data_IF_732925999798
#
_entry.id   IF_732925999798
#
_cell.length_a   1.000
_cell.length_b   1.000
_cell.length_c   1.000
_cell.angle_alpha   90.00
_cell.angle_beta   90.00
_cell.angle_gamma   90.00
#
_symmetry.space_group_name_H-M   'P 1'
#
loop_
_entity.id
_entity.type
_entity.pdbx_description
1 polymer ?
#
# COMPACT_ATOMS: atom_id res chain seq x y z
N UNK A 1 -21.63 -16.16 -37.97
CA UNK A 1 -22.37 -16.12 -37.02
C UNK A 1 -21.63 -15.51 -35.86
N UNK A 2 -21.22 -14.41 -35.88
CA UNK A 2 -20.15 -13.45 -34.76
C UNK A 2 -21.14 -13.95 -33.39
N UNK A 3 -20.74 -14.60 -32.54
CA UNK A 3 -20.89 -14.59 -31.51
C UNK A 3 -20.36 -13.00 -30.87
N UNK A 4 -21.50 -12.01 -30.43
CA UNK A 4 -21.51 -11.04 -30.22
C UNK A 4 -21.12 -10.99 -28.49
N UNK A 5 -19.38 -11.05 -27.69
CA UNK A 5 -19.31 -11.35 -26.62
C UNK A 5 -20.34 -9.81 -25.85
N UNK A 6 -21.44 -10.02 -25.70
CA UNK A 6 -22.29 -8.86 -24.53
C UNK A 6 -20.95 -8.39 -23.79
N UNK A 7 -20.29 -6.94 -23.93
CA UNK A 7 -19.65 -6.41 -22.83
C UNK A 7 -20.10 -6.22 -21.61
N UNK A 8 -19.78 -7.09 -20.74
CA UNK A 8 -19.84 -6.15 -19.38
C UNK A 8 -19.44 -5.47 -19.36
N UNK A 9 -20.50 -4.21 -18.56
CA UNK A 9 -20.51 -2.69 -18.46
C UNK A 9 -19.66 -2.66 -17.67
N UNK A 10 -18.70 -1.27 -17.88
CA UNK A 10 -18.10 -1.13 -16.47
C UNK A 10 -18.75 -0.79 -15.41
N UNK A 11 -17.82 -1.34 -14.15
CA UNK A 11 -18.49 -0.81 -12.78
C UNK A 11 -18.07 0.72 -12.50
N UNK A 12 -19.48 1.47 -12.05
CA UNK A 12 -18.93 2.99 -11.91
C UNK A 12 -18.34 3.27 -10.53
N UNK A 13 -17.36 3.70 -10.65
CA UNK A 13 -16.81 4.10 -9.46
C UNK A 13 -16.44 5.10 -8.90
N UNK A 14 -16.92 5.50 -7.32
CA UNK A 14 -17.00 7.05 -6.58
C UNK A 14 -15.68 6.80 -6.13
N UNK A 15 -15.13 8.04 -5.94
CA UNK A 15 -13.73 8.55 -5.62
C UNK A 15 -14.34 9.59 -4.50
N UNK A 16 -13.82 9.26 -3.34
CA UNK A 16 -13.90 10.41 -2.09
C UNK A 16 -12.61 10.83 -1.55
N UNK A 17 -12.28 11.94 -1.89
CA UNK A 17 -10.81 12.67 -1.67
C UNK A 17 -10.06 12.42 -2.80
N UNK A 18 -9.61 13.74 -3.48
CA UNK A 18 -8.59 13.94 -4.63
C UNK A 18 -7.50 14.80 -3.90
N UNK A 19 -6.95 14.82 -3.13
CA UNK A 19 -5.10 14.95 -2.75
C UNK A 19 -4.56 13.91 -3.63
N UNK A 20 -3.46 13.72 -2.60
CA UNK A 20 -2.36 13.36 -3.29
C UNK A 20 -2.53 11.77 -3.42
N UNK A 21 -3.38 10.94 -2.69
CA UNK A 21 -3.43 9.99 -3.14
C UNK A 21 -4.61 9.20 -4.13
N UNK A 22 -6.01 10.19 -4.00
CA UNK A 22 -6.67 10.22 -4.89
C UNK A 22 -6.38 10.96 -6.62
N UNK A 23 -5.25 11.58 -6.90
CA UNK A 23 -5.45 12.29 -7.87
C UNK A 23 -4.16 11.70 -8.82
N UNK A 24 -2.92 11.12 -7.95
CA UNK A 24 -1.71 10.61 -8.50
C UNK A 24 -2.24 9.28 -8.10
N UNK A 25 -2.90 8.49 -7.42
CA UNK A 25 -2.73 7.04 -7.34
C UNK A 25 -4.18 5.96 -7.75
N UNK A 26 -5.24 6.59 -7.20
CA UNK A 26 -6.50 6.12 -7.86
C UNK A 26 -6.95 6.21 -8.80
N UNK A 27 -7.60 7.63 -9.27
CA UNK A 27 -8.15 8.21 -10.20
C UNK A 27 -6.88 7.80 -11.32
N UNK A 28 -6.11 8.05 -11.86
CA UNK A 28 -5.17 7.27 -13.04
C UNK A 28 -5.20 5.77 -12.77
N UNK A 29 -5.23 4.83 -11.88
CA UNK A 29 -4.89 3.62 -11.76
C UNK A 29 -6.28 2.68 -12.06
N UNK A 30 -7.79 3.25 -11.45
CA UNK A 30 -9.11 3.23 -11.61
C UNK A 30 -9.32 3.52 -13.07
N UNK A 31 -8.93 4.72 -14.00
CA UNK A 31 -9.02 4.73 -15.37
C UNK A 31 -8.62 4.03 -16.20
N UNK A 32 -6.98 3.42 -15.81
CA UNK A 32 -6.49 2.95 -17.20
C UNK A 32 -6.69 0.90 -16.81
N UNK A 33 -7.69 0.67 -15.74
CA UNK A 33 -8.63 -0.61 -15.70
C UNK A 33 -9.49 -0.86 -16.41
N UNK A 34 -9.47 -1.96 -17.01
CA UNK A 34 -10.28 -2.56 -18.22
C UNK A 34 -11.93 -3.37 -16.77
N UNK A 35 -12.41 -2.61 -17.48
CA UNK A 35 -14.45 -2.56 -16.26
C UNK A 35 -14.61 -1.52 -15.25
N UNK A 36 -13.75 -0.78 -14.89
CA UNK A 36 -14.13 0.61 -14.15
C UNK A 36 -14.05 1.58 -15.42
N UNK A 37 -15.39 2.16 -14.33
CA UNK A 37 -15.25 3.98 -14.99
C UNK A 37 -15.18 4.67 -13.73
N UNK A 38 -14.55 5.56 -13.40
CA UNK A 38 -14.67 6.95 -12.81
C UNK A 38 -15.50 7.71 -12.72
N UNK A 39 -16.67 7.32 -12.54
CA UNK A 39 -18.07 8.20 -12.55
C UNK A 39 -17.84 9.51 -11.79
N UNK A 40 -17.83 9.72 -10.30
CA UNK A 40 -17.86 10.71 -9.54
C UNK A 40 -17.02 11.13 -8.56
N UNK A 41 -16.53 12.27 -8.44
CA UNK A 41 -15.14 12.72 -7.67
C UNK A 41 -15.64 13.61 -6.86
N UNK A 42 -15.15 13.33 -5.11
CA UNK A 42 -15.70 14.12 -4.33
C UNK A 42 -14.72 14.92 -3.67
N UNK A 43 -14.56 16.28 -4.01
CA UNK A 43 -13.39 17.18 -3.61
C UNK A 43 -14.18 18.56 -3.42
N UNK A 44 -14.15 19.11 -2.50
CA UNK A 44 -14.34 20.70 -1.77
C UNK A 44 -13.57 21.61 -2.95
N UNK A 45 -12.41 21.62 -3.56
CA UNK A 45 -11.52 21.97 -4.12
C UNK A 45 -11.72 22.23 -5.60
N UNK A 46 -12.64 23.31 -6.23
CA UNK A 46 -13.30 24.04 -7.66
C UNK A 46 -12.06 23.25 -8.60
N UNK A 47 -10.58 24.04 -8.09
CA UNK A 47 -9.34 23.69 -9.21
C UNK A 47 -9.62 21.90 -9.41
N UNK A 48 -9.37 21.31 -8.14
CA UNK A 48 -9.18 19.98 -8.31
C UNK A 48 -10.95 19.20 -9.11
N UNK A 49 -11.74 19.90 -8.67
CA UNK A 49 -13.48 19.15 -9.60
C UNK A 49 -13.21 19.94 -10.89
N UNK A 50 -12.62 20.68 -11.39
CA UNK A 50 -12.58 21.06 -12.89
C UNK A 50 -11.11 19.92 -13.19
N UNK A 51 -10.37 19.55 -12.80
CA UNK A 51 -9.04 18.77 -13.47
C UNK A 51 -9.53 17.41 -13.40
N UNK A 52 -10.64 17.15 -12.55
CA UNK A 52 -11.30 15.49 -12.44
C UNK A 52 -11.66 15.44 -13.57
N UNK A 53 -12.50 16.69 -14.03
CA UNK A 53 -13.89 16.47 -15.31
C UNK A 53 -13.35 16.35 -16.50
N UNK A 54 -11.58 17.11 -16.21
CA UNK A 54 -11.28 17.42 -17.77
C UNK A 54 -10.20 15.86 -17.80
N UNK A 55 -9.93 15.76 -16.93
CA UNK A 55 -9.16 14.29 -17.21
C UNK A 55 -9.94 13.45 -17.77
N UNK A 56 -10.81 12.75 -16.94
CA UNK A 56 -11.24 11.48 -16.96
C UNK A 56 -12.90 12.00 -17.13
N UNK A 57 -14.08 13.25 -17.60
CA UNK A 57 -15.15 13.05 -17.74
C UNK A 57 -16.27 12.95 -17.01
N UNK A 58 -15.58 12.34 -15.14
CA UNK A 58 -16.27 12.40 -14.39
C UNK A 58 -16.78 13.65 -14.11
N UNK A 59 -18.36 13.16 -13.12
CA UNK A 59 -19.02 14.13 -12.54
C UNK A 59 -18.57 14.49 -11.05
N UNK A 60 -18.65 15.86 -10.47
CA UNK A 60 -18.12 16.16 -9.46
C UNK A 60 -18.65 16.58 -7.86
N UNK A 61 -18.37 16.00 -7.26
CA UNK A 61 -19.61 16.49 -5.79
C UNK A 61 -18.43 16.94 -4.19
N UNK A 62 -19.23 18.33 -4.16
CA UNK A 62 -18.27 19.14 -3.07
C UNK A 62 -18.03 18.43 -1.66
N UNK A 63 -19.40 17.45 -0.97
CA UNK A 63 -19.31 16.46 -0.25
C UNK A 63 -19.75 15.01 -0.21
N UNK A 64 -18.99 14.37 0.61
CA UNK A 64 -19.18 12.46 0.52
C UNK A 64 -21.16 12.33 0.83
N UNK A 65 -21.46 13.41 1.38
CA UNK A 65 -23.23 13.22 1.34
C UNK A 65 -23.72 12.72 -0.06
N UNK A 66 -23.45 13.84 -0.89
CA UNK A 66 -23.88 13.98 -2.40
C UNK A 66 -23.41 12.95 -2.92
N UNK A 67 -22.39 12.12 -2.84
CA UNK A 67 -21.75 10.63 -3.77
C UNK A 67 -23.05 9.41 -2.76
N UNK A 68 -23.02 9.74 -1.44
CA UNK A 68 -23.64 8.43 -0.96
C UNK A 68 -25.08 8.94 -1.44
N UNK A 69 -25.69 9.47 -1.49
CA UNK A 69 -27.33 10.36 -1.86
C UNK A 69 -27.62 9.19 -3.15
N UNK A 70 -26.75 8.75 -3.78
CA UNK A 70 -26.87 8.33 -4.99
C UNK A 70 -26.07 7.26 -5.32
N UNK A 71 -26.02 6.70 -4.06
CA UNK A 71 -25.84 5.03 -3.97
C UNK A 71 -25.98 3.99 -4.79
N UNK A 72 -27.25 3.87 -5.19
CA UNK A 72 -27.84 3.42 -6.50
C UNK A 72 -27.53 3.74 -7.99
N UNK A 73 -26.44 4.48 -7.99
CA UNK A 73 -25.68 4.59 -9.53
C UNK A 73 -24.49 4.28 -9.48
N UNK A 74 -23.62 3.73 -8.82
CA UNK A 74 -22.41 3.25 -7.86
C UNK A 74 -22.13 2.02 -7.80
N UNK A 75 -21.66 1.26 -8.29
CA UNK A 75 -21.13 -0.02 -7.69
C UNK A 75 -19.70 -0.41 -6.78
N UNK A 76 -19.25 0.90 -6.13
CA UNK A 76 -17.84 0.89 -5.71
C UNK A 76 -17.67 1.97 -5.19
N UNK A 77 -17.50 2.55 -3.84
CA UNK A 77 -16.48 3.37 -3.36
C UNK A 77 -15.19 3.57 -3.24
N UNK A 78 -14.31 4.68 -3.46
CA UNK A 78 -12.82 4.47 -3.17
C UNK A 78 -12.62 5.33 -2.21
N UNK A 79 -12.01 5.42 -1.55
CA UNK A 79 -11.81 6.30 -0.34
C UNK A 79 -10.37 6.77 0.03
N UNK A 80 -9.97 8.21 -0.89
CA UNK A 80 -8.42 8.35 -0.59
C UNK A 80 -8.47 9.88 -0.20
N UNK A 81 -8.93 9.89 0.86
CA UNK A 81 -9.28 11.06 2.30
C UNK A 81 -8.18 11.01 3.29
N UNK A 82 -8.23 11.60 4.12
CA UNK A 82 -7.09 11.78 5.05
C UNK A 82 -8.03 10.73 6.50
N UNK A 83 -6.60 10.02 7.24
CA UNK A 83 -6.92 8.78 7.89
C UNK A 83 -8.00 8.65 8.82
N UNK A 84 -8.53 9.76 9.33
CA UNK A 84 -9.38 10.10 10.46
C UNK A 84 -11.11 9.81 9.96
N UNK A 85 -10.42 10.07 8.59
CA UNK A 85 -11.73 9.83 7.62
C UNK A 85 -12.37 8.89 7.22
N UNK A 86 -11.10 7.75 7.11
CA UNK A 86 -11.54 6.67 6.38
C UNK A 86 -12.81 5.80 7.38
N UNK A 87 -12.81 5.27 8.16
CA UNK A 87 -13.63 4.85 9.29
C UNK A 87 -15.00 5.12 8.87
N UNK A 88 -15.38 6.63 9.66
CA UNK A 88 -16.87 7.09 9.27
C UNK A 88 -17.00 6.79 7.96
N UNK A 89 -16.49 7.13 6.84
CA UNK A 89 -16.94 7.22 5.20
C UNK A 89 -16.94 5.92 4.77
N UNK A 90 -16.18 4.60 5.52
CA UNK A 90 -16.19 3.77 4.99
C UNK A 90 -17.51 2.88 5.85
N UNK A 91 -18.24 3.24 7.15
CA UNK A 91 -19.21 2.78 7.48
C UNK A 91 -20.49 3.31 6.75
N UNK A 92 -20.50 4.43 6.23
CA UNK A 92 -21.63 5.17 5.57
C UNK A 92 -21.80 4.82 4.59
N UNK A 93 -20.69 4.22 3.34
CA UNK A 93 -20.86 3.45 2.34
C UNK A 93 -20.99 2.07 2.50
N UNK A 94 -20.84 1.26 3.26
CA UNK A 94 -21.44 -0.62 3.77
C UNK A 94 -22.93 -0.01 4.09
N UNK A 95 -22.73 0.67 4.68
CA UNK A 95 -24.50 1.18 5.22
C UNK A 95 -25.57 1.47 3.83
N UNK A 96 -24.98 2.51 3.15
CA UNK A 96 -25.92 2.74 2.03
C UNK A 96 -25.77 1.16 0.79
N UNK A 97 -25.01 -0.05 1.17
CA UNK A 97 -24.95 -1.06 0.70
C UNK A 97 -23.88 -0.94 -0.86
N UNK A 98 -23.04 0.10 -0.65
CA UNK A 98 -21.61 -0.12 -1.38
C UNK A 98 -20.89 -1.07 -1.27
N UNK A 99 -19.69 -1.67 -2.20
CA UNK A 99 -18.69 -1.89 -2.00
C UNK A 99 -17.83 -1.45 -1.47
N UNK A 100 -16.34 -1.46 -0.87
CA UNK A 100 -15.63 0.17 -0.28
C UNK A 100 -13.89 -0.50 -0.88
N UNK A 101 -13.28 -0.01 -1.13
CA UNK A 101 -11.55 0.31 -1.40
C UNK A 101 -11.47 1.21 -0.57
N UNK A 102 -10.47 1.20 0.50
CA UNK A 102 -10.18 2.27 1.67
C UNK A 102 -8.33 2.21 1.08
N UNK A 103 -7.88 3.66 1.03
CA UNK A 103 -6.86 3.77 1.16
C UNK A 103 -6.03 3.58 2.51
N UNK A 104 -4.70 3.03 2.48
CA UNK A 104 -4.09 2.76 3.81
C UNK A 104 -3.17 3.66 4.55
N UNK A 105 -3.16 3.27 5.54
CA UNK A 105 -3.88 2.42 6.67
C UNK A 105 -5.45 2.31 6.75
N UNK A 106 -5.91 1.23 6.94
CA UNK A 106 -7.78 1.19 6.89
C UNK A 106 -8.41 1.90 7.69
N UNK A 107 -7.78 1.79 9.14
CA UNK A 107 -8.13 2.23 9.97
C UNK A 107 -6.85 3.07 11.43
N UNK A 108 -7.49 3.81 11.95
CA UNK A 108 -6.16 3.98 13.46
C UNK A 108 -6.07 3.01 14.39
N UNK A 109 -6.64 2.02 14.28
CA UNK A 109 -7.12 1.07 15.55
C UNK A 109 -7.31 -0.31 14.80
N UNK A 110 -6.41 -1.37 15.08
CA UNK A 110 -7.03 -2.63 15.00
C UNK A 110 -8.69 -2.83 15.21
N UNK A 111 -8.92 -2.11 16.08
CA UNK A 111 -10.45 -2.78 16.96
C UNK A 111 -11.35 -2.01 15.68
N UNK A 112 -11.21 -0.60 14.94
CA UNK A 112 -11.81 -0.06 14.34
C UNK A 112 -11.66 -0.81 12.85
N UNK A 113 -10.80 -1.17 12.84
CA UNK A 113 -10.67 -2.11 11.25
C UNK A 113 -11.41 -2.86 11.17
N UNK A 114 -11.54 -4.41 12.85
CA UNK A 114 -12.54 -5.19 12.65
C UNK A 114 -14.09 -5.31 12.85
N UNK A 115 -14.42 -3.51 13.68
CA UNK A 115 -15.55 -3.42 12.94
C UNK A 115 -15.92 -3.11 12.02
N UNK A 116 -15.15 -2.64 10.99
CA UNK A 116 -15.88 -2.38 9.66
C UNK A 116 -15.51 -3.81 8.70
N UNK A 117 -14.76 -4.69 8.99
CA UNK A 117 -14.43 -5.68 8.25
C UNK A 117 -16.13 -6.79 8.69
N UNK A 118 -16.10 -7.00 10.11
CA UNK A 118 -17.35 -7.28 10.81
C UNK A 118 -18.85 -6.73 9.79
N UNK A 119 -18.49 -5.43 9.78
CA UNK A 119 -19.99 -4.96 8.92
C UNK A 119 -20.02 -5.15 8.03
N UNK A 120 -18.88 -5.13 6.76
CA UNK A 120 -18.90 -5.63 5.47
C UNK A 120 -19.66 -7.15 5.71
N UNK A 121 -18.40 -7.87 6.12
CA UNK A 121 -19.17 -9.81 6.31
C UNK A 121 -20.46 -9.63 6.29
N UNK A 122 -21.06 -8.65 7.79
CA UNK A 122 -22.78 -8.45 7.93
C UNK A 122 -23.72 -8.76 6.51
N UNK A 123 -22.52 -7.56 5.68
CA UNK A 123 -23.63 -7.32 4.62
C UNK A 123 -23.09 -7.77 3.28
N UNK A 124 -22.33 -8.84 3.77
CA UNK A 124 -21.85 -9.60 2.54
C UNK A 124 -21.31 -8.77 1.18
N UNK A 125 -20.35 -7.71 1.91
CA UNK A 125 -20.24 -6.39 0.95
C UNK A 125 -18.33 -6.58 1.03
N UNK A 126 -17.86 -6.34 -0.66
CA UNK A 126 -16.52 -6.21 -0.48
C UNK A 126 -15.88 -4.97 -0.02
N UNK A 127 -14.81 -5.10 1.06
CA UNK A 127 -13.69 -4.26 1.75
C UNK A 127 -12.54 -4.42 1.89
N UNK A 128 -11.96 -3.78 0.75
CA UNK A 128 -10.52 -3.92 0.16
C UNK A 128 -9.79 -2.76 1.10
N UNK A 129 -8.56 -3.08 0.84
CA UNK A 129 -7.28 -2.11 1.65
C UNK A 129 -6.47 -1.44 0.25
N UNK A 130 -6.40 -0.62 -0.29
CA UNK A 130 -5.48 -0.22 -1.40
C UNK A 130 -3.57 -0.28 -0.71
N UNK A 131 -3.52 -1.33 0.14
CA UNK A 131 -2.19 -2.13 -0.35
C UNK A 131 -0.96 -1.79 -1.61
N UNK A 132 -1.53 -0.85 -2.47
CA UNK A 132 -0.46 -0.99 -3.09
C UNK A 132 1.13 -1.44 -3.49
N UNK A 133 2.05 -1.50 -2.68
CA UNK A 133 3.02 -1.99 -2.09
C UNK A 133 3.43 -3.80 -2.32
N UNK A 134 2.45 -4.23 -2.58
CA UNK A 134 2.00 -5.97 -2.70
C UNK A 134 2.28 -5.78 -4.51
N UNK A 135 2.26 -4.82 -5.02
CA UNK A 135 2.52 -5.05 -6.63
C UNK A 135 3.80 -4.45 -7.05
N UNK A 136 4.26 -3.62 -6.02
CA UNK A 136 6.11 -2.65 -6.40
C UNK A 136 6.86 -4.34 -7.06
N UNK A 137 7.21 -3.52 -7.95
CA UNK A 137 8.41 -4.57 -8.63
C UNK A 137 9.49 -5.64 -7.83
N UNK A 138 10.32 -5.19 -7.03
CA UNK A 138 11.02 -5.41 -6.00
C UNK A 138 10.30 -6.46 -4.91
N UNK A 139 9.05 -6.38 -4.94
CA UNK A 139 8.21 -7.63 -3.98
C UNK A 139 7.73 -8.58 -4.65
N UNK A 140 7.32 -8.30 -5.68
CA UNK A 140 7.36 -9.34 -6.78
C UNK A 140 8.12 -10.27 -7.13
N UNK A 141 9.19 -10.03 -7.23
CA UNK A 141 10.52 -10.46 -7.70
C UNK A 141 10.37 -11.33 -6.40
N UNK A 142 10.97 -10.73 -5.25
CA UNK A 142 11.10 -11.78 -3.56
C UNK A 142 9.98 -12.51 -3.89
N UNK A 143 8.69 -12.30 -4.28
CA UNK A 143 8.02 -13.28 -3.96
C UNK A 143 8.01 -14.61 -5.20
N UNK A 144 8.71 -14.39 -6.34
CA UNK A 144 8.85 -15.23 -7.77
C UNK A 144 9.91 -15.79 -6.50
N UNK A 145 10.81 -15.76 -5.92
CA UNK A 145 12.24 -16.28 -5.36
C UNK A 145 12.21 -16.80 -4.35
N UNK A 146 11.08 -16.11 -3.56
CA UNK A 146 10.59 -17.70 -2.47
C UNK A 146 9.67 -18.72 -2.70
N UNK A 147 8.61 -18.06 -3.82
CA UNK A 147 8.22 -19.19 -4.18
C UNK A 147 9.09 -20.65 -5.14
N UNK A 148 10.26 -19.95 -5.48
CA UNK A 148 10.75 -21.20 -6.36
C UNK A 148 11.86 -21.80 -5.70
N UNK A 149 12.09 -21.52 -3.91
CA UNK A 149 12.72 -22.22 -3.07
C UNK A 149 14.36 -21.36 -3.52
N UNK A 150 14.50 -20.22 -4.07
CA UNK A 150 15.57 -20.26 -4.17
C UNK A 150 16.90 -19.66 -3.32
N UNK A 151 15.95 -19.25 -2.36
CA UNK A 151 16.77 -18.74 -1.23
C UNK A 151 16.54 -19.98 0.54
N UNK A 152 16.09 -20.91 -0.12
CA UNK A 152 15.61 -22.11 1.03
C UNK A 152 15.28 -21.43 2.07
N UNK A 153 14.87 -21.73 3.82
CA UNK A 153 14.59 -21.62 4.38
C UNK A 153 14.92 -20.46 5.07
N UNK A 154 13.73 -19.53 5.05
CA UNK A 154 14.02 -17.91 5.11
C UNK A 154 14.70 -17.89 6.76
N UNK A 155 15.96 -17.33 7.37
CA UNK A 155 15.95 -16.75 8.64
C UNK A 155 15.72 -15.49 9.18
N UNK A 156 15.90 -14.62 8.15
CA UNK A 156 16.15 -13.45 8.26
C UNK A 156 15.18 -12.22 7.12
N UNK A 157 14.61 -11.46 7.05
CA UNK A 157 13.86 -10.42 6.44
C UNK A 157 14.65 -9.06 6.84
N UNK A 158 15.34 -8.55 5.94
CA UNK A 158 15.41 -7.27 5.83
C UNK A 158 14.75 -6.42 4.95
N UNK A 159 13.66 -5.04 5.11
CA UNK A 159 12.87 -4.45 4.96
C UNK A 159 13.52 -2.86 4.86
N UNK A 160 13.57 -1.92 4.38
CA UNK A 160 14.13 -0.50 4.48
C UNK A 160 12.92 0.78 3.57
N UNK A 161 12.47 1.32 4.10
CA UNK A 161 11.40 2.54 3.47
C UNK A 161 12.38 3.50 3.60
N UNK A 162 13.68 4.23 3.53
CA UNK A 162 14.30 5.21 3.62
C UNK A 162 14.44 6.19 2.78
N UNK A 163 14.40 7.12 3.40
CA UNK A 163 14.42 8.77 2.82
C UNK A 163 15.58 9.91 3.56
N UNK A 164 15.87 10.36 2.36
CA UNK A 164 16.85 12.10 3.14
C UNK A 164 16.06 13.08 2.92
N UNK A 165 15.33 13.55 4.10
CA UNK A 165 13.93 14.69 4.18
C UNK A 165 14.72 15.72 5.91
N UNK A 166 15.76 16.05 5.76
CA UNK A 166 16.22 16.61 7.02
C UNK A 166 15.28 17.72 7.79
N UNK A 167 14.14 18.31 6.75
CA UNK A 167 13.26 19.64 6.80
C UNK A 167 12.07 18.61 6.84
N UNK A 168 11.55 18.47 8.05
CA UNK A 168 9.36 18.35 7.79
C UNK A 168 8.99 19.41 6.92
N UNK A 169 8.23 18.66 5.96
CA UNK A 169 6.97 19.02 5.63
C UNK A 169 5.64 19.91 5.97
N UNK A 170 5.84 19.43 7.02
CA UNK A 170 4.44 19.60 7.33
C UNK A 170 2.89 18.80 7.14
N UNK A 171 1.96 19.20 7.45
CA UNK A 171 1.04 18.56 7.00
C UNK A 171 0.22 17.48 8.32
N UNK A 172 -0.86 17.25 7.79
CA UNK A 172 -1.50 15.84 8.93
C UNK A 172 -0.79 14.63 9.17
N UNK A 173 -0.23 14.41 7.91
CA UNK A 173 1.19 13.09 8.34
C UNK A 173 2.28 12.98 9.30
N UNK A 174 2.50 14.47 9.16
CA UNK A 174 3.82 14.55 10.41
C UNK A 174 2.76 15.89 11.63
N UNK A 175 2.17 15.83 11.44
CA UNK A 175 1.22 16.04 13.12
C UNK A 175 0.92 15.18 13.73
N UNK A 176 1.66 15.76 15.36
CA UNK A 176 1.43 15.29 16.60
C UNK A 176 0.31 14.40 17.43
N UNK A 177 -0.70 15.09 16.43
CA UNK A 177 -2.01 14.46 17.13
C UNK A 177 -2.36 13.49 16.68
N UNK A 178 -2.69 12.42 18.01
CA UNK A 178 -2.89 11.26 17.48
C UNK A 178 -4.35 10.98 16.74
N UNK A 179 -4.90 12.39 16.65
CA UNK A 179 -6.58 11.74 15.78
C UNK A 179 -6.01 11.68 14.02
N UNK A 180 -5.09 12.13 14.19
CA UNK A 180 -4.26 12.70 12.76
C UNK A 180 -3.71 11.01 12.07
N UNK A 181 -3.48 10.27 12.71
CA UNK A 181 -2.98 9.19 12.92
C UNK A 181 -1.25 9.03 11.62
N UNK A 182 -0.47 10.40 12.33
CA UNK A 182 0.73 10.60 11.51
C UNK A 182 1.87 9.72 12.14
N UNK A 183 2.89 10.20 11.36
CA UNK A 183 4.21 9.82 12.13
C UNK A 183 4.93 8.41 10.90
N UNK A 184 6.10 8.18 10.68
CA UNK A 184 6.55 7.21 9.66
C UNK A 184 5.90 5.79 10.18
N UNK A 185 6.26 5.24 11.29
CA UNK A 185 5.61 3.73 11.58
C UNK A 185 3.96 3.89 11.27
N UNK A 186 3.12 4.82 10.83
CA UNK A 186 1.64 4.41 10.30
C UNK A 186 1.97 4.51 8.76
N UNK A 187 2.85 5.96 8.42
CA UNK A 187 2.67 6.05 6.71
C UNK A 187 3.79 4.92 5.86
N UNK A 188 4.99 4.47 6.38
CA UNK A 188 4.99 3.79 5.74
C UNK A 188 5.93 2.15 6.82
N UNK A 189 5.77 2.20 7.90
CA UNK A 189 5.56 0.69 8.17
C UNK A 189 4.26 0.07 8.24
N UNK A 190 3.08 0.88 8.09
CA UNK A 190 1.96 0.13 7.50
C UNK A 190 2.48 -1.29 6.25
N UNK A 191 3.58 -0.42 5.04
CA UNK A 191 3.71 -0.90 3.93
C UNK A 191 4.63 -2.12 4.97
N UNK A 192 5.73 -2.02 5.08
CA UNK A 192 6.81 -2.73 5.49
C UNK A 192 5.89 -4.08 6.57
N UNK A 193 5.43 -3.75 7.19
CA UNK A 193 4.64 -4.46 7.66
C UNK A 193 3.67 -5.63 7.19
N UNK A 194 2.84 -5.16 6.45
CA UNK A 194 2.09 -5.97 5.47
C UNK A 194 2.87 -6.51 4.99
N UNK A 195 3.97 -6.58 4.15
CA UNK A 195 4.66 -6.81 3.23
C UNK A 195 5.39 -8.14 3.93
N UNK A 196 5.87 -7.80 5.36
CA UNK A 196 6.46 -8.72 6.34
C UNK A 196 5.13 -9.77 6.30
N UNK A 197 4.27 -9.33 6.77
CA UNK A 197 2.77 -10.54 6.88
C UNK A 197 2.56 -11.43 5.70
N UNK A 198 2.72 -10.77 4.76
CA UNK A 198 2.20 -11.53 3.23
C UNK A 198 3.38 -12.29 3.01
N UNK A 199 4.94 -12.44 3.94
CA UNK A 199 5.95 -13.42 2.97
C UNK A 199 5.99 -14.76 4.15
N UNK A 200 5.58 -13.97 5.71
CA UNK A 200 6.24 -14.87 6.33
C UNK A 200 5.03 -15.43 7.76
N UNK A 201 3.57 -14.86 6.95
CA UNK A 201 2.46 -14.92 8.22
C UNK A 201 2.64 -14.50 9.66
N UNK A 202 1.78 -14.60 10.82
CA UNK A 202 1.78 -14.12 11.71
C UNK A 202 2.18 -13.57 12.52
N UNK A 203 2.80 -12.10 12.84
CA UNK A 203 3.30 -12.28 14.40
C UNK A 203 2.94 -12.68 15.25
N UNK A 204 3.89 -13.14 16.70
CA UNK A 204 3.92 -13.22 17.62
C UNK A 204 4.64 -12.43 18.72
N UNK A 205 5.53 -12.30 18.64
CA UNK A 205 6.27 -10.68 19.42
C UNK A 205 6.97 -9.83 18.17
N UNK A 206 6.99 -8.49 18.79
CA UNK A 206 6.96 -7.26 17.80
C UNK A 206 8.07 -6.37 19.32
N UNK A 207 9.23 -6.19 18.76
CA UNK A 207 10.02 -5.19 19.56
C UNK A 207 10.18 -3.51 18.27
N UNK A 208 9.91 -2.51 19.10
CA UNK A 208 10.28 -1.28 17.82
C UNK A 208 10.86 -0.53 18.77
N UNK A 209 11.54 0.84 17.99
CA UNK A 209 11.79 1.96 18.33
C UNK A 209 11.52 2.88 17.69
N UNK A 210 10.34 4.31 17.60
CA UNK A 210 10.38 5.13 17.30
C UNK A 210 10.63 6.28 17.75
N UNK A 211 11.54 6.85 17.30
CA UNK A 211 12.20 8.53 17.50
C UNK A 211 11.50 9.48 16.46
N UNK A 212 11.73 10.94 17.11
CA UNK A 212 11.78 11.84 16.68
C UNK A 212 13.07 12.50 16.58
N UNK A 213 13.51 12.71 15.31
CA UNK A 213 15.08 13.10 15.09
C UNK A 213 15.47 14.71 14.72
N UNK A 214 14.25 14.83 13.69
CA UNK A 214 14.27 15.93 13.04
C UNK A 214 14.08 17.25 13.49
N UNK A 215 14.71 18.07 13.63
CA UNK A 215 14.09 19.71 14.46
C UNK A 215 13.24 20.43 13.62
N UNK A 216 11.85 20.18 14.84
CA UNK A 216 10.77 20.87 14.44
C UNK A 216 9.86 19.45 14.35
N UNK A 217 10.16 18.18 14.03
CA UNK A 217 8.74 17.04 14.28
C UNK A 217 8.72 16.89 14.95
N UNK A 218 6.99 16.31 14.93
CA UNK A 218 6.10 16.37 15.86
C UNK A 218 5.17 15.23 15.88
N UNK A 219 5.82 14.19 15.07
CA UNK A 219 5.53 12.69 14.98
C UNK A 219 6.86 11.86 14.63
N UNK A 220 6.97 10.66 15.11
CA UNK A 220 7.94 9.62 14.60
C UNK A 220 8.50 10.39 13.04
N UNK A 221 9.72 9.95 13.01
CA UNK A 221 10.45 10.53 11.72
C UNK A 221 11.64 8.98 11.26
N UNK A 222 11.98 8.60 12.43
CA UNK A 222 12.90 7.21 12.39
C UNK A 222 12.46 6.24 13.28
N UNK A 223 12.31 4.87 12.93
CA UNK A 223 11.57 3.88 13.28
C UNK A 223 12.15 2.63 13.12
N UNK A 224 12.27 1.55 13.72
CA UNK A 224 12.59 0.23 13.20
C UNK A 224 11.64 -0.71 14.36
N UNK A 225 11.09 -1.53 13.49
CA UNK A 225 10.55 -2.85 14.18
C UNK A 225 10.92 -3.89 13.46
N UNK A 226 11.65 -5.10 14.60
CA UNK A 226 11.52 -6.66 14.65
C UNK A 226 10.29 -7.36 15.11
N UNK A 227 10.44 -7.97 14.30
CA UNK A 227 9.30 -8.70 14.21
C UNK A 227 9.57 -10.29 14.40
N UNK A 228 8.64 -11.16 15.52
CA UNK A 228 9.36 -12.90 15.38
C UNK A 228 7.86 -13.32 15.07
N UNK A 229 7.67 -13.74 13.70
CA UNK A 229 7.13 -14.40 13.21
C UNK A 229 6.77 -16.09 13.46
N UNK A 230 5.06 -16.41 13.71
CA UNK A 230 4.94 -17.81 14.18
C UNK A 230 5.71 -19.35 13.97
N UNK A 231 6.41 -18.85 12.21
CA UNK A 231 7.18 -20.19 11.81
C UNK A 231 8.89 -19.82 11.63
N UNK A 232 8.66 -18.67 13.06
CA UNK A 232 10.32 -18.37 13.59
C UNK A 232 11.51 -17.75 12.90
N UNK A 233 11.14 -16.90 11.39
CA UNK A 233 11.14 -16.06 10.70
C UNK A 233 11.36 -14.48 11.49
N UNK A 234 12.35 -13.95 11.17
CA UNK A 234 12.49 -12.47 11.82
C UNK A 234 12.67 -11.03 10.92
N UNK A 235 11.85 -10.53 10.81
CA UNK A 235 11.76 -9.39 10.09
C UNK A 235 12.12 -8.28 10.79
N UNK A 236 13.17 -7.49 9.88
CA UNK A 236 13.58 -6.41 10.86
C UNK A 236 13.27 -5.18 9.52
N UNK A 237 12.55 -4.21 10.42
CA UNK A 237 11.99 -3.13 9.19
C UNK A 237 12.55 -2.22 9.55
N UNK A 238 12.83 -1.14 8.23
CA UNK A 238 13.24 -0.01 9.38
C UNK A 238 12.12 1.38 8.29
N UNK A 239 12.03 2.27 8.60
CA UNK A 239 11.64 3.54 8.10
C UNK A 239 11.63 4.52 8.30
N UNK A 240 12.86 5.48 8.09
CA UNK A 240 13.28 6.57 8.33
C UNK A 240 13.00 7.83 7.55
N UNK A 241 13.10 9.41 7.46
CA UNK A 241 13.15 10.40 6.94
C UNK A 241 14.77 11.24 6.99
N UNK A 242 15.42 10.06 8.06
CA UNK A 242 16.72 10.99 8.50
C UNK A 242 17.96 10.09 7.89
N UNK A 243 17.97 8.89 7.06
CA UNK A 243 18.84 8.59 6.07
C UNK A 243 19.51 9.34 4.98
N UNK A 244 20.94 9.62 5.38
CA UNK A 244 21.74 10.16 4.91
C UNK A 244 22.07 9.89 3.60
N UNK A 245 22.52 8.15 3.91
CA UNK A 245 22.32 7.50 2.93
C UNK A 245 21.96 6.10 3.22
N UNK A 246 21.32 5.65 1.95
CA UNK A 246 19.88 4.67 1.88
C UNK A 246 20.85 3.41 2.24
N UNK A 247 20.34 2.39 2.79
CA UNK A 247 20.21 0.84 2.93
C UNK A 247 19.83 0.20 1.73
N UNK A 248 19.70 -1.22 1.44
CA UNK A 248 19.22 -1.83 0.98
C UNK A 248 17.97 -2.10 1.19
N UNK A 249 16.87 -2.31 -0.14
CA UNK A 249 15.42 -1.88 -0.08
C UNK A 249 14.98 -3.04 1.03
N UNK A 250 15.69 -4.44 0.22
CA UNK A 250 15.41 -5.62 0.69
C UNK A 250 16.59 -6.35 1.00
N UNK A 251 16.72 -7.08 2.16
CA UNK A 251 18.12 -7.90 2.45
C UNK A 251 17.46 -9.06 2.77
N UNK A 252 17.57 -10.36 2.14
CA UNK A 252 16.46 -11.67 3.00
C UNK A 252 17.78 -12.86 2.89
N UNK A 253 18.05 -13.20 4.04
CA UNK A 253 18.96 -14.52 4.11
C UNK A 253 18.18 -15.25 4.58
N UNK A 254 18.65 -16.45 3.55
CA UNK A 254 17.95 -18.31 3.55
C UNK A 254 19.00 -19.36 3.82
N UNK A 255 18.79 -20.40 3.86
CA UNK A 255 19.62 -21.26 4.06
C UNK A 255 20.41 -21.94 3.04
N UNK A 256 20.06 -21.66 1.85
CA UNK A 256 20.60 -21.72 0.42
C UNK A 256 21.54 -20.57 -0.02
N UNK A 257 20.75 -19.15 -0.13
CA UNK A 257 21.28 -18.08 -0.67
C UNK A 257 20.69 -16.95 0.16
N UNK A 258 21.20 -15.68 -0.17
CA UNK A 258 20.95 -14.74 0.17
C UNK A 258 20.31 -13.94 -0.88
N UNK A 259 19.36 -12.24 -1.27
CA UNK A 259 18.94 -12.54 -2.06
C UNK A 259 19.14 -10.70 -1.49
N UNK A 260 19.70 -9.48 -2.10
CA UNK A 260 19.83 -8.30 -1.95
C UNK A 260 19.12 -7.20 -3.41
N UNK A 261 18.75 -6.23 -2.70
CA UNK A 261 18.00 -5.24 -3.95
C UNK A 261 17.95 -3.52 -3.25
N UNK A 262 18.62 -2.90 -4.06
CA UNK A 262 18.21 -1.76 -3.70
C UNK A 262 17.48 -0.86 -4.69
N UNK A 263 17.29 -0.11 -4.47
CA UNK A 263 16.14 1.06 -5.19
C UNK A 263 14.52 0.80 -4.48
N UNK A 264 13.59 1.38 -4.61
CA UNK A 264 12.27 1.40 -4.66
C UNK A 264 11.81 0.94 -6.30
N UNK A 265 10.41 1.35 -6.13
CA UNK A 265 9.87 0.69 -7.68
C UNK A 265 9.52 2.07 -8.12
N UNK A 266 9.40 1.88 -9.53
CA UNK A 266 9.19 3.02 -10.03
C UNK A 266 7.74 3.92 -10.09
N UNK A 267 7.08 2.77 -10.20
CA UNK A 267 5.73 3.33 -10.37
C UNK A 267 5.28 4.74 -10.04
N UNK A 268 5.63 4.92 -8.68
CA UNK A 268 4.77 5.80 -8.15
C UNK A 268 6.15 7.29 -8.32
N UNK A 269 7.31 7.20 -8.63
CA UNK A 269 7.69 8.05 -9.63
C UNK A 269 6.89 8.77 -11.00
N UNK A 270 6.81 7.59 -11.96
CA UNK A 270 5.79 8.04 -12.90
C UNK A 270 4.55 8.88 -12.79
N UNK A 271 3.51 7.98 -12.03
CA UNK A 271 2.60 8.59 -11.56
C UNK A 271 2.73 10.13 -10.92
N UNK A 272 3.38 10.49 -10.46
CA UNK A 272 3.75 11.31 -9.62
C UNK A 272 4.17 12.87 -10.88
N UNK A 273 4.88 11.82 -12.09
CA UNK A 273 5.27 12.73 -13.30
C UNK A 273 4.38 12.47 -14.02
N UNK A 274 3.05 12.36 -13.99
CA UNK A 274 2.29 12.27 -14.89
C UNK A 274 1.99 11.04 -16.00
N UNK A 275 2.72 10.05 -15.94
CA UNK A 275 2.79 9.04 -16.66
C UNK A 275 1.45 8.33 -16.20
N UNK A 276 0.74 7.21 -17.19
CA UNK A 276 -0.39 6.28 -16.75
C UNK A 276 0.31 5.03 -17.25
N UNK A 277 -0.60 4.21 -16.45
CA UNK A 277 -0.29 2.49 -17.03
C UNK A 277 -1.04 2.15 -18.32
N UNK A 278 -0.43 2.09 -19.06
CA UNK A 278 -0.69 1.15 -20.47
C UNK A 278 -0.91 3.06 -22.06
N UNK A 279 -0.23 3.60 -21.11
CA UNK A 279 0.19 4.85 -22.02
C UNK A 279 1.76 4.66 -22.83
N UNK A 280 1.89 4.69 -24.49
CA UNK A 280 3.17 4.63 -25.07
C UNK A 280 3.75 5.90 -24.17
N UNK A 281 4.97 5.08 -23.55
CA UNK A 281 6.27 5.65 -22.87
C UNK A 281 7.16 6.01 -23.81
N UNK A 282 7.77 6.96 -23.97
CA UNK A 282 9.55 6.88 -23.68
C UNK A 282 10.32 6.16 -22.93
N UNK A 283 10.03 6.18 -21.91
CA UNK A 283 10.78 5.41 -21.06
C UNK A 283 10.51 3.89 -20.68
N UNK A 284 10.07 3.46 -21.64
CA UNK A 284 9.60 2.26 -21.82
C UNK A 284 9.05 1.57 -21.17
N UNK A 285 8.18 0.74 -20.43
CA UNK A 285 7.42 -0.41 -20.15
C UNK A 285 7.11 -0.03 -18.60
N UNK A 286 5.52 -0.05 -18.58
CA UNK A 286 5.47 0.64 -17.22
C UNK A 286 5.82 -0.41 -16.02
N UNK A 287 6.41 -0.23 -15.09
CA UNK A 287 6.81 -0.80 -14.01
C UNK A 287 8.16 -1.37 -13.75
N UNK A 288 8.45 -0.76 -15.48
CA UNK A 288 9.69 -1.56 -15.07
C UNK A 288 11.23 -0.34 -14.74
N UNK A 289 12.04 -1.48 -14.50
CA UNK A 289 13.39 -0.54 -14.32
C UNK A 289 14.65 -1.23 -15.03
N UNK A 290 16.05 -0.60 -15.07
CA UNK A 290 17.19 -0.69 -15.62
C UNK A 290 17.95 -1.88 -15.02
N UNK A 291 19.09 -2.77 -15.73
CA UNK A 291 19.22 -4.02 -15.25
C UNK A 291 20.12 -3.57 -14.20
N UNK A 292 20.76 -2.12 -14.13
CA UNK A 292 22.02 -1.93 -13.23
C UNK A 292 20.98 -1.89 -11.91
N UNK A 293 19.61 -1.34 -11.85
CA UNK A 293 18.88 -1.73 -10.30
C UNK A 293 18.59 -3.16 -10.08
N UNK A 294 18.94 -4.17 -10.80
CA UNK A 294 18.47 -5.13 -9.99
C UNK A 294 18.98 -6.16 -9.43
N UNK A 295 18.46 -6.72 -7.85
CA UNK A 295 18.64 -7.34 -7.24
C UNK A 295 20.11 -8.44 -7.47
N UNK A 296 20.57 -8.83 -6.26
CA UNK A 296 21.54 -9.93 -6.65
C UNK A 296 20.92 -11.09 -5.74
N UNK A 297 21.32 -12.43 -6.09
CA UNK A 297 20.95 -13.51 -5.58
C UNK A 297 22.10 -14.31 -5.41
N UNK A 298 23.21 -14.44 -4.18
CA UNK A 298 24.06 -15.23 -4.14
C UNK A 298 24.10 -16.02 -2.38
N UNK A 299 25.66 -17.02 -2.59
CA UNK A 299 25.58 -17.41 -1.24
C UNK A 299 27.45 -17.38 -1.08
N UNK A 300 27.60 -16.72 0.12
CA UNK A 300 29.04 -16.79 0.53
C UNK A 300 30.33 -16.09 -0.43
N UNK A 301 29.32 -15.35 -1.24
CA UNK A 301 30.49 -14.40 -2.28
C UNK A 301 30.75 -12.87 -1.19
N UNK A 302 32.10 -12.33 -2.03
CA UNK A 302 32.16 -11.24 -1.13
C UNK A 302 31.52 -9.86 -1.78
N UNK A 303 31.36 -9.01 -0.76
CA UNK A 303 30.11 -7.92 -0.99
C UNK A 303 31.03 -7.03 -1.88
N UNK A 304 32.45 -6.97 -1.83
CA UNK A 304 33.32 -5.95 -2.39
C UNK A 304 33.63 -6.15 -4.04
N UNK A 305 33.16 -7.29 -4.52
CA UNK A 305 32.50 -7.73 -5.60
C UNK A 305 31.50 -7.78 -6.55
N UNK A 306 30.50 -7.32 -5.41
CA UNK A 306 28.99 -7.12 -6.04
C UNK A 306 28.82 -8.42 -6.16
N UNK A 307 28.97 -9.51 -5.55
CA UNK A 307 29.02 -10.92 -5.25
C UNK A 307 27.28 -11.24 -5.22
N UNK A 308 27.06 -12.21 -6.16
CA UNK A 308 25.75 -13.14 -6.01
C UNK A 308 25.62 -13.21 -7.69
N UNK A 309 24.62 -13.85 -8.47
CA UNK A 309 24.06 -13.32 -10.06
C UNK A 309 22.79 -12.27 -10.02
N UNK A 310 23.26 -11.38 -10.89
CA UNK A 310 21.74 -10.17 -11.13
C UNK A 310 20.56 -10.88 -11.32
N UNK A 311 19.27 -10.77 -10.68
CA UNK A 311 18.21 -11.03 -10.51
C UNK A 311 16.99 -10.25 -11.33
N UNK A 312 16.63 -10.57 -12.52
CA UNK A 312 16.03 -9.58 -13.56
C UNK A 312 14.67 -9.71 -12.40
N UNK A 313 14.06 -8.10 -12.69
CA UNK A 313 13.47 -7.48 -11.47
C UNK A 313 11.86 -7.85 -12.67
N UNK A 314 11.30 -8.29 -11.93
CA UNK A 314 9.60 -8.27 -12.33
C UNK A 314 9.39 -6.82 -12.19
N UNK A 315 8.02 -6.52 -13.66
CA UNK A 315 7.85 -5.12 -13.28
C UNK A 315 6.95 -5.04 -12.38
N UNK A 316 6.88 -3.70 -11.92
CA UNK A 316 5.86 -3.13 -10.57
C UNK A 316 4.77 -3.27 -11.70
N UNK A 317 2.90 -3.45 -10.77
CA UNK A 317 2.00 -3.29 -11.32
C UNK A 317 0.78 -3.40 -10.90
N UNK A 318 0.90 -1.82 -10.40
CA UNK A 318 -0.32 -1.44 -9.23
C UNK A 318 -1.64 -1.37 -10.14
N UNK A 319 -1.81 -1.48 -11.85
CA UNK A 319 -3.21 -1.88 -12.30
C UNK A 319 -3.98 -3.15 -11.90
N UNK A 320 -2.77 -3.99 -11.18
CA UNK A 320 -3.59 -5.56 -11.25
C UNK A 320 -3.83 -5.25 -9.71
N UNK A 321 -3.90 -4.66 -9.06
CA UNK A 321 -4.96 -4.42 -7.42
C UNK A 321 -6.48 -4.31 -8.38
N UNK A 322 -6.67 -3.13 -8.72
CA UNK A 322 -7.76 -2.71 -9.12
C UNK A 322 -8.54 -3.94 -10.47
N UNK A 323 -8.00 -4.53 -11.00
CA UNK A 323 -8.19 -5.68 -11.88
C UNK A 323 -8.80 -6.71 -10.90
N UNK A 324 -7.84 -7.20 -9.91
CA UNK A 324 -8.46 -7.84 -8.83
C UNK A 324 -9.96 -7.52 -7.94
N UNK A 325 -9.69 -6.05 -7.97
CA UNK A 325 -11.08 -5.73 -6.88
C UNK A 325 -11.90 -5.68 -8.39
N UNK A 326 -11.77 -5.70 -9.34
CA UNK A 326 -12.93 -5.63 -10.46
C UNK A 326 -13.34 -7.04 -10.79
N UNK A 327 -12.66 -8.33 -10.39
CA UNK A 327 -12.79 -9.95 -10.46
C UNK A 327 -13.65 -10.08 -9.66
N UNK A 328 -13.25 -9.22 -8.28
CA UNK A 328 -13.80 -9.81 -6.94
C UNK A 328 -15.15 -9.42 -6.63
N UNK A 329 -15.75 -8.22 -7.59
CA UNK A 329 -17.13 -7.41 -7.61
C UNK A 329 -18.36 -8.80 -8.11
N UNK A 330 -17.54 -9.16 -9.24
CA UNK A 330 -17.92 -9.93 -10.49
C UNK A 330 -18.26 -10.75 -10.15
N UNK A 331 -17.89 -11.36 -8.74
CA UNK A 331 -17.53 -12.92 -8.21
C UNK A 331 -16.68 -13.71 -9.51
N UNK A 332 -15.52 -13.38 -9.88
CA UNK A 332 -14.32 -13.89 -10.42
C UNK A 332 -12.88 -14.26 -9.70
N UNK A 333 -13.28 -13.66 -8.37
CA UNK A 333 -11.64 -13.70 -7.84
C UNK A 333 -12.09 -13.46 -6.09
N UNK A 334 -10.51 -13.61 -5.52
CA UNK A 334 -11.18 -13.39 -4.17
C UNK A 334 -10.79 -12.15 -3.86
N UNK A 335 -11.11 -10.97 -3.26
CA UNK A 335 -10.21 -9.98 -2.39
C UNK A 335 -8.93 -10.06 -2.15
N UNK A 336 -8.30 -8.67 -3.31
CA UNK A 336 -6.79 -8.75 -3.51
C UNK A 336 -6.54 -8.20 -1.70
N UNK A 337 -6.74 -7.63 -0.93
CA UNK A 337 -6.04 -7.03 0.20
C UNK A 337 -7.23 -7.19 1.46
N UNK A 338 -7.89 -8.01 1.83
CA UNK A 338 -8.87 -8.11 3.25
C UNK A 338 -8.61 -6.84 4.25
N UNK A 339 -9.76 -6.76 4.89
CA UNK A 339 -9.85 -5.52 6.17
C UNK A 339 -9.29 -6.65 6.94
N UNK A 340 -9.72 -7.99 7.44
CA UNK A 340 -8.96 -8.81 8.56
C UNK A 340 -7.29 -8.70 7.88
N UNK A 341 -7.10 -8.85 6.85
CA UNK A 341 -5.29 -8.83 6.94
C UNK A 341 -4.80 -6.93 7.28
N UNK A 342 -4.95 -5.86 6.78
CA UNK A 342 -5.17 -4.73 7.32
C UNK A 342 -5.46 -4.90 9.11
N UNK A 343 -6.18 -5.15 9.43
CA UNK A 343 -6.89 -5.78 11.08
C UNK A 343 -5.41 -6.09 11.98
N UNK A 344 -4.77 -7.14 11.11
CA UNK A 344 -3.71 -8.05 11.42
C UNK A 344 -2.23 -6.90 11.43
N UNK A 345 -2.10 -6.35 10.29
CA UNK A 345 -1.16 -5.00 10.36
C UNK A 345 -1.28 -4.28 10.98
N UNK A 346 -2.47 -3.67 11.50
CA UNK A 346 -2.52 -2.89 12.31
C UNK A 346 -2.30 -2.94 13.99
N UNK A 347 -2.39 -4.57 14.35
CA UNK A 347 -2.15 -5.27 15.78
C UNK A 347 -0.64 -4.77 15.74
N UNK A 348 0.25 -5.17 15.20
CA UNK A 348 1.67 -5.17 14.58
C UNK A 348 2.30 -3.82 14.79
N UNK A 349 1.47 -2.67 14.27
CA UNK A 349 1.85 -1.25 14.67
C UNK A 349 1.51 -0.60 15.58
N UNK A 350 0.71 -1.43 16.54
CA UNK A 350 -0.23 -0.97 17.66
C UNK A 350 1.21 -1.70 18.52
N UNK A 351 1.41 -2.79 18.59
CA UNK A 351 2.19 -3.66 19.20
C UNK A 351 3.54 -2.44 19.51
N UNK A 352 4.35 -2.45 18.11
CA UNK A 352 5.43 -1.49 17.69
C UNK A 352 5.50 -0.15 18.54
N UNK A 353 4.67 0.50 18.45
CA UNK A 353 4.10 1.43 19.39
C UNK A 353 3.89 1.69 20.58
N UNK A 354 3.25 0.38 21.14
CA UNK A 354 3.60 0.29 22.60
C UNK A 354 5.17 -0.27 22.89
N UNK A 355 5.64 -1.04 22.25
CA UNK A 355 6.85 -1.58 22.19
C UNK A 355 8.08 -0.14 22.50
N UNK A 356 8.06 1.11 21.36
CA UNK A 356 8.94 2.01 21.58
C UNK A 356 8.50 2.87 23.02
N UNK A 357 7.48 3.05 23.17
CA UNK A 357 7.05 3.64 24.71
C UNK A 357 7.49 2.93 25.82
N UNK A 358 7.64 1.54 26.34
CA UNK A 358 7.73 0.84 27.35
C UNK A 358 8.93 0.96 27.16
N UNK A 359 9.73 0.13 26.04
CA UNK A 359 11.07 -0.03 26.18
C UNK A 359 11.40 -1.90 26.07
N UNK A 360 10.46 -2.18 25.55
CA UNK A 360 10.06 -3.98 25.47
C UNK A 360 9.16 -4.82 24.78
N UNK A 361 9.44 -5.96 24.37
CA UNK A 361 9.23 -6.73 23.42
C UNK A 361 7.94 -7.02 24.03
N UNK A 362 6.47 -6.52 22.96
CA UNK A 362 5.36 -7.04 23.38
C UNK A 362 5.27 -8.69 22.13
N UNK A 363 3.96 -9.08 23.03
CA UNK A 363 3.84 -10.56 22.92
C UNK A 363 2.44 -9.92 21.93
N UNK A 364 1.90 -10.86 20.93
CA UNK A 364 0.60 -11.02 20.09
C UNK A 364 -0.30 -12.01 20.16
#
# INVERSE_FOLDING_TARGET
MEFMTEGKNDLRVGLIGYGLAGSVFHAPLIAATDGLALDTVVTSNPERQAEATTAYGSRTAAAAGELLDRADELDLVVIASPNKTHVPLATAALKAGLPVVVDKPLAGTAADARELAALADERGLLLSVFQNRRWDNDFRTLRKLLAAGELGDVWRFESRFERWRPQPKGGWRESGDPEEIGGLLYDLGSHVVDQALVLFGPAVRVYAEADVRRPGARADDDTFIAITHADGVRSHLYVSATAAQLGPRFRVLGSTAGYVKYGLDPQEAALREGRRPGGEDADGPWGTEPECMWGRVGSGESPLTGGGRPEPTLPGDYPAYYAAVTAALRGEGDNPVTAHEAAAALDVLEAARRSAREGVAVAL
#
